data_IF_171831534399
#
_entry.id   IF_171831534399
#
_cell.length_a   1.000
_cell.length_b   1.000
_cell.length_c   1.000
_cell.angle_alpha   90.00
_cell.angle_beta   90.00
_cell.angle_gamma   90.00
#
_symmetry.space_group_name_H-M   'P 1'
#
loop_
_entity.id
_entity.type
_entity.pdbx_description
1 polymer ?
#
# COMPACT_ATOMS: atom_id res chain seq x y z
N UNK A 1 10.68 19.65 -14.66
CA UNK A 1 10.29 19.09 -14.00
C UNK A 1 11.38 17.46 -13.39
N UNK A 2 11.80 17.04 -12.54
CA UNK A 2 11.97 15.69 -12.35
C UNK A 2 11.29 14.76 -12.22
N UNK A 3 11.27 13.82 -13.09
CA UNK A 3 10.36 12.22 -13.54
C UNK A 3 11.31 10.77 -12.30
N UNK A 4 9.94 10.53 -11.55
CA UNK A 4 10.23 9.98 -10.58
C UNK A 4 9.71 8.67 -11.01
N UNK A 5 10.23 7.36 -11.21
CA UNK A 5 9.32 5.88 -11.45
C UNK A 5 9.53 5.44 -10.19
N UNK A 6 8.47 5.14 -9.68
CA UNK A 6 8.34 3.65 -8.42
C UNK A 6 7.41 2.88 -8.28
N UNK A 7 7.34 1.87 -7.56
CA UNK A 7 6.60 0.80 -7.64
C UNK A 7 7.40 -0.50 -7.55
N UNK A 8 6.35 -1.38 -8.40
CA UNK A 8 7.45 -2.49 -8.50
C UNK A 8 8.19 -2.69 -9.57
N UNK A 9 8.16 -2.35 -10.91
CA UNK A 9 8.57 -2.27 -11.88
C UNK A 9 9.99 -1.99 -11.76
N UNK A 10 10.34 -0.68 -10.99
CA UNK A 10 11.63 -0.49 -11.40
C UNK A 10 12.59 -1.33 -9.73
N UNK A 11 11.67 -1.89 -8.96
CA UNK A 11 12.08 -2.42 -7.85
C UNK A 11 12.61 -3.72 -8.78
N UNK A 12 12.14 -4.68 -9.51
CA UNK A 12 12.39 -5.87 -9.85
C UNK A 12 13.44 -5.51 -10.90
N UNK A 13 13.16 -4.23 -11.68
CA UNK A 13 14.41 -3.80 -13.03
C UNK A 13 14.86 -2.76 -13.03
N UNK A 14 15.76 -2.42 -11.59
CA UNK A 14 16.06 -0.94 -11.83
C UNK A 14 17.13 -0.70 -12.50
N UNK A 15 17.98 -1.32 -13.02
CA UNK A 15 19.00 -1.32 -13.81
C UNK A 15 18.42 -0.80 -15.42
N UNK A 16 17.63 -1.25 -16.10
CA UNK A 16 17.23 -1.27 -16.89
C UNK A 16 15.93 0.11 -16.69
N UNK A 17 15.10 0.05 -15.96
CA UNK A 17 14.61 1.55 -15.51
C UNK A 17 15.27 2.50 -15.63
N UNK A 18 16.12 2.41 -15.12
CA UNK A 18 17.21 3.64 -14.50
C UNK A 18 17.77 4.19 -15.85
N UNK A 19 17.99 3.74 -16.82
CA UNK A 19 18.39 3.46 -18.33
C UNK A 19 17.75 4.37 -19.76
N UNK A 20 16.45 4.82 -18.77
CA UNK A 20 15.19 5.07 -19.50
C UNK A 20 15.34 6.53 -19.55
N UNK A 21 15.50 7.67 -20.67
CA UNK A 21 16.11 8.86 -20.41
C UNK A 21 14.95 9.65 -20.85
N UNK A 22 13.29 9.09 -20.04
CA UNK A 22 12.70 9.79 -19.37
C UNK A 22 12.75 10.14 -18.28
N UNK A 23 13.22 8.80 -17.02
CA UNK A 23 13.58 9.19 -15.94
C UNK A 23 14.81 9.61 -15.50
N UNK A 24 14.80 10.98 -14.64
CA UNK A 24 15.72 11.37 -14.14
C UNK A 24 16.26 10.29 -12.70
N UNK A 25 14.84 9.75 -11.70
CA UNK A 25 15.43 9.08 -10.66
C UNK A 25 13.94 8.08 -10.31
N UNK A 26 14.52 6.64 -9.82
CA UNK A 26 14.15 5.83 -9.72
C UNK A 26 13.65 5.64 -7.99
N UNK A 27 12.74 5.25 -7.55
CA UNK A 27 12.59 4.68 -5.83
C UNK A 27 12.33 3.27 -5.77
N UNK A 28 13.17 2.63 -5.10
CA UNK A 28 12.98 1.43 -5.02
C UNK A 28 12.40 0.62 -3.80
N UNK A 29 11.32 -0.13 -3.92
CA UNK A 29 10.68 -0.43 -2.49
C UNK A 29 9.36 0.53 -2.21
N UNK A 30 9.37 0.90 -0.59
CA UNK A 30 8.58 1.33 -0.26
C UNK A 30 8.96 3.10 -0.09
N UNK A 31 8.00 3.86 -0.76
CA UNK A 31 8.13 5.17 -1.36
C UNK A 31 8.32 6.67 -0.33
N UNK A 32 7.39 6.22 0.88
CA UNK A 32 7.13 7.23 1.63
C UNK A 32 8.09 7.88 2.20
N UNK A 33 9.52 7.23 2.77
CA UNK A 33 10.23 8.37 3.09
C UNK A 33 11.23 8.32 2.43
N UNK A 34 11.37 7.79 1.56
CA UNK A 34 12.22 8.74 0.47
C UNK A 34 11.61 9.69 -0.42
N UNK A 35 10.44 10.33 -0.69
CA UNK A 35 9.47 11.06 -1.33
C UNK A 35 9.29 12.33 -0.28
N UNK A 36 9.65 11.97 0.86
CA UNK A 36 9.31 13.24 2.10
C UNK A 36 10.49 13.69 1.87
N UNK A 37 11.85 12.89 1.92
CA UNK A 37 12.94 13.41 2.12
C UNK A 37 13.53 14.09 1.18
N UNK A 38 13.21 13.50 -0.19
CA UNK A 38 13.51 14.51 -1.54
C UNK A 38 12.80 15.49 -1.53
N UNK A 39 11.17 15.95 -0.94
CA UNK A 39 10.72 16.81 -1.14
C UNK A 39 11.37 18.22 -0.54
N UNK A 40 11.85 17.84 1.06
CA UNK A 40 12.26 18.23 1.91
C UNK A 40 13.94 18.75 1.60
N UNK A 41 14.26 18.41 0.98
CA UNK A 41 15.56 18.26 0.18
C UNK A 41 15.07 19.59 -0.94
N UNK A 42 14.23 19.21 -1.93
CA UNK A 42 14.38 19.94 -3.40
C UNK A 42 13.93 21.30 -2.38
N UNK A 43 12.90 21.72 -1.11
CA UNK A 43 12.39 23.10 -0.61
C UNK A 43 13.66 23.59 -0.39
N UNK A 44 14.62 23.08 0.36
CA UNK A 44 16.25 23.22 0.75
C UNK A 44 16.75 23.83 -0.43
N UNK A 45 16.73 23.58 -1.05
CA UNK A 45 17.92 23.62 -2.35
C UNK A 45 18.85 22.50 -2.31
N UNK A 46 18.76 21.43 -1.65
CA UNK A 46 20.03 20.68 -1.00
C UNK A 46 19.90 19.29 -2.08
N UNK A 47 21.36 18.77 -2.31
CA UNK A 47 21.63 17.79 -2.85
C UNK A 47 20.26 16.89 -2.30
N UNK A 48 20.43 16.11 -3.36
CA UNK A 48 19.27 14.56 -3.22
C UNK A 48 19.72 13.25 -3.92
N UNK A 49 20.82 13.36 -3.90
CA UNK A 49 21.81 12.01 -4.50
C UNK A 49 21.81 11.02 -3.78
N UNK A 50 21.69 10.93 -2.18
CA UNK A 50 22.31 9.92 -1.46
C UNK A 50 20.82 9.40 -0.22
N UNK A 51 20.05 10.12 -1.36
CA UNK A 51 18.47 9.66 -0.28
C UNK A 51 18.53 8.38 -0.57
N UNK A 52 18.41 7.35 0.45
CA UNK A 52 17.97 5.77 0.67
C UNK A 52 16.54 5.25 -0.54
N UNK A 53 16.35 4.41 -0.66
CA UNK A 53 15.60 3.85 -1.55
C UNK A 53 15.51 4.80 -3.68
N UNK A 54 16.68 5.54 -3.09
CA UNK A 54 16.40 6.41 -4.52
C UNK A 54 17.73 6.00 -5.78
N UNK A 55 17.62 5.57 -6.70
CA UNK A 55 18.63 6.04 -7.51
C UNK A 55 18.55 7.15 -8.55
N UNK A 56 19.32 8.15 -8.79
CA UNK A 56 19.33 9.32 -8.99
C UNK A 56 20.24 9.59 -10.15
N UNK A 57 19.96 9.82 -11.53
CA UNK A 57 20.65 10.53 -12.36
C UNK A 57 21.28 12.27 -11.94
N UNK A 58 22.67 12.36 -12.02
CA UNK A 58 23.11 13.47 -12.16
C UNK A 58 22.81 14.40 -13.43
N UNK A 59 23.70 15.46 -13.42
CA UNK A 59 23.79 16.23 -14.66
C UNK A 59 24.63 15.52 -15.74
N UNK A 60 25.81 14.60 -15.24
CA UNK A 60 26.67 14.03 -15.95
C UNK A 60 26.53 13.12 -16.60
N UNK A 61 25.13 12.22 -16.04
CA UNK A 61 24.30 11.24 -16.80
C UNK A 61 25.05 10.01 -15.45
N UNK A 62 25.57 10.13 -14.18
CA UNK A 62 25.82 9.13 -13.44
C UNK A 62 25.25 8.87 -12.27
N UNK A 63 24.78 7.69 -12.53
CA UNK A 63 23.70 7.05 -11.47
C UNK A 63 24.32 6.92 -9.89
N UNK A 64 23.69 7.61 -9.18
CA UNK A 64 24.04 7.58 -7.72
C UNK A 64 22.83 6.24 -7.15
N UNK A 65 23.72 5.06 -6.89
CA UNK A 65 22.60 3.60 -6.39
C UNK A 65 23.07 4.24 -5.05
N UNK A 66 21.87 3.93 -4.40
CA UNK A 66 21.62 4.26 -2.57
C UNK A 66 20.96 3.12 -2.26
N UNK A 67 21.09 2.51 -1.25
CA UNK A 67 20.73 1.28 -0.71
C UNK A 67 19.13 1.65 -0.05
N UNK A 68 17.92 0.81 0.00
CA UNK A 68 17.36 0.27 0.85
C UNK A 68 16.64 0.87 2.08
N UNK A 69 15.90 1.72 2.29
CA UNK A 69 15.65 1.30 3.60
C UNK A 69 14.80 -0.06 4.67
N UNK A 70 14.72 -0.12 5.68
CA UNK A 70 13.99 -0.87 5.93
C UNK A 70 12.25 -0.93 5.83
N UNK A 71 11.75 -2.19 5.96
CA UNK A 71 9.90 -1.91 5.66
C UNK A 71 9.63 -1.12 6.74
N UNK A 72 8.56 -0.33 6.25
CA UNK A 72 7.83 0.41 7.87
C UNK A 72 7.28 0.38 8.65
N UNK A 73 7.68 0.40 10.06
CA UNK A 73 6.67 -0.65 11.10
C UNK A 73 6.73 0.86 12.18
N UNK A 74 5.25 0.71 12.90
CA UNK A 74 4.20 -0.21 12.09
C UNK A 74 3.20 0.55 11.20
N UNK A 75 2.45 0.21 10.20
CA UNK A 75 1.98 0.81 9.23
C UNK A 75 1.38 2.22 9.86
N UNK A 76 0.43 1.85 11.10
CA UNK A 76 0.09 2.94 11.07
C UNK A 76 0.92 4.41 11.38
N UNK A 77 1.91 4.33 11.48
CA UNK A 77 3.39 5.33 10.84
C UNK A 77 3.22 6.12 9.58
N UNK A 78 2.04 5.81 8.76
CA UNK A 78 1.93 6.34 7.57
C UNK A 78 0.62 7.20 7.32
N UNK A 79 0.50 8.23 6.95
CA UNK A 79 -0.48 9.56 6.61
C UNK A 79 -1.37 8.72 6.26
N UNK A 80 -2.80 8.85 6.53
CA UNK A 80 -4.08 8.26 5.69
C UNK A 80 -3.93 8.98 4.25
N UNK A 81 -4.22 8.33 3.13
CA UNK A 81 -3.74 8.51 2.00
C UNK A 81 -5.26 9.68 1.69
N UNK A 82 -4.72 11.28 1.05
CA UNK A 82 -5.13 12.20 0.72
C UNK A 82 -6.31 11.68 -0.39
N UNK A 83 -7.42 11.58 -0.29
CA UNK A 83 -8.28 10.75 -1.57
C UNK A 83 -8.87 12.22 -2.34
N UNK A 84 -9.12 13.37 -1.60
CA UNK A 84 -9.33 14.35 -2.22
C UNK A 84 -9.20 14.99 -3.72
N UNK A 85 -8.04 14.51 -4.23
CA UNK A 85 -7.24 14.69 -5.74
C UNK A 85 -7.97 14.07 -6.35
N UNK A 86 -8.01 12.38 -6.13
CA UNK A 86 -8.73 11.90 -6.58
C UNK A 86 -10.62 11.95 -7.24
N UNK A 87 -11.10 12.28 -5.77
CA UNK A 87 -12.37 12.61 -5.60
C UNK A 87 -12.57 13.93 -6.54
N UNK A 88 -11.72 15.06 -7.05
CA UNK A 88 -11.64 16.16 -7.74
C UNK A 88 -12.22 15.97 -9.36
N UNK A 89 -11.23 14.67 -9.65
CA UNK A 89 -11.44 14.24 -10.91
C UNK A 89 -12.45 13.29 -11.30
N UNK A 90 -12.87 13.18 -10.28
CA UNK A 90 -14.66 12.31 -10.37
C UNK A 90 -14.14 10.79 -10.41
N UNK A 91 -13.07 10.36 -9.83
CA UNK A 91 -12.45 8.82 -9.48
C UNK A 91 -13.64 8.79 -8.31
N UNK A 92 -13.35 7.55 -7.55
CA UNK A 92 -13.63 7.35 -6.38
C UNK A 92 -15.25 7.70 -5.80
N UNK A 93 -15.92 8.09 -6.79
CA UNK A 93 -17.23 8.62 -6.24
C UNK A 93 -18.22 7.77 -5.28
N UNK A 94 -18.52 6.40 -6.09
CA UNK A 94 -19.39 5.42 -5.04
C UNK A 94 -18.58 4.03 -4.25
N UNK A 95 -17.28 4.19 -4.74
CA UNK A 95 -16.38 2.96 -4.33
C UNK A 95 -15.21 3.25 -4.44
N UNK A 96 -14.77 3.43 -2.65
CA UNK A 96 -13.34 3.49 -2.53
C UNK A 96 -12.48 2.83 -1.92
N UNK A 97 -11.77 2.54 -2.18
CA UNK A 97 -10.79 1.25 -2.21
C UNK A 97 -9.40 1.64 -1.18
N UNK A 98 -9.52 0.63 -0.07
CA UNK A 98 -8.61 0.78 1.34
C UNK A 98 -8.00 -0.39 0.98
N UNK A 99 -6.36 0.08 1.78
CA UNK A 99 -5.68 -1.60 2.16
C UNK A 99 -5.42 -1.02 3.30
N UNK A 100 -5.78 -2.69 4.28
CA UNK A 100 -5.55 -2.59 5.41
C UNK A 100 -4.19 -3.60 5.86
N UNK A 101 -3.35 -4.45 4.83
CA UNK A 101 -2.07 -5.15 4.76
C UNK A 101 -1.20 -4.41 4.09
N UNK A 102 0.05 -5.02 4.20
CA UNK A 102 1.28 -4.78 2.97
C UNK A 102 1.43 -6.72 3.00
N UNK A 103 1.96 -6.76 1.56
CA UNK A 103 2.21 -8.25 1.96
C UNK A 103 1.21 -9.11 1.53
N UNK A 104 1.77 -10.61 1.39
CA UNK A 104 0.52 -11.95 1.65
C UNK A 104 1.54 -12.82 2.38
N UNK A 105 0.83 -13.93 3.06
CA UNK A 105 1.24 -14.36 3.85
C UNK A 105 2.10 -15.88 2.68
N UNK A 106 1.53 -15.46 1.66
CA UNK A 106 1.50 -16.88 0.41
C UNK A 106 2.68 -16.44 -0.64
N UNK A 107 3.62 -17.57 -0.84
CA UNK A 107 4.96 -17.59 -1.55
C UNK A 107 4.60 -18.33 -3.13
N UNK A 108 3.05 -17.73 -3.70
CA UNK A 108 3.50 -18.20 -5.10
C UNK A 108 3.89 -17.92 -6.09
N UNK A 109 4.60 -18.91 -6.64
CA UNK A 109 5.86 -18.90 -7.64
C UNK A 109 5.96 -17.90 -8.83
N UNK A 110 4.57 -17.63 -9.62
CA UNK A 110 4.00 -16.24 -10.12
C UNK A 110 3.81 -15.11 -10.06
N UNK A 111 3.93 -14.83 -8.46
CA UNK A 111 2.81 -13.60 -7.95
C UNK A 111 4.50 -12.76 -7.71
N UNK A 112 4.31 -11.30 -7.61
CA UNK A 112 4.93 -10.31 -7.49
C UNK A 112 5.42 -10.33 -5.70
N UNK A 113 4.36 -10.98 -4.83
CA UNK A 113 4.92 -10.37 -3.18
C UNK A 113 5.94 -11.87 -3.04
N UNK A 114 6.25 -12.65 -3.74
CA UNK A 114 7.42 -13.76 -3.68
C UNK A 114 8.40 -12.94 -4.12
N UNK A 115 8.68 -12.22 -5.10
CA UNK A 115 10.15 -11.22 -5.33
C UNK A 115 10.15 -10.10 -4.01
N UNK A 116 9.01 -9.40 -3.51
CA UNK A 116 9.23 -8.77 -2.64
C UNK A 116 9.15 -9.43 -1.28
N UNK A 117 9.02 -10.41 -1.10
CA UNK A 117 9.24 -11.00 0.37
C UNK A 117 10.93 -11.27 -0.14
N UNK A 118 11.76 -11.50 -1.36
CA UNK A 118 13.25 -11.80 -1.58
C UNK A 118 13.76 -10.50 -1.53
N UNK A 119 13.41 -9.37 -1.98
CA UNK A 119 13.51 -7.99 -1.40
C UNK A 119 14.11 -7.71 -0.25
N UNK A 120 13.08 -7.80 0.66
CA UNK A 120 13.37 -7.46 1.44
C UNK A 120 13.86 -8.82 2.40
N UNK A 121 15.03 -9.67 2.45
CA UNK A 121 14.75 -10.68 2.81
C UNK A 121 15.74 -10.73 4.71
N UNK A 122 15.04 -11.20 5.23
CA UNK A 122 15.75 -11.10 6.31
C UNK A 122 14.45 -9.80 7.39
N UNK A 123 13.69 -9.53 6.70
CA UNK A 123 12.49 -8.69 7.29
C UNK A 123 11.25 -9.61 7.12
N UNK A 124 9.89 -9.52 8.13
CA UNK A 124 9.08 -9.64 7.52
C UNK A 124 8.17 -8.42 6.97
N UNK A 125 7.88 -9.31 5.23
CA UNK A 125 7.10 -8.00 4.73
C UNK A 125 5.98 -7.71 4.87
N UNK A 126 5.23 -8.79 5.35
CA UNK A 126 3.96 -9.18 5.69
C UNK A 126 3.36 -8.17 7.19
N UNK A 127 2.94 -7.02 6.82
CA UNK A 127 2.05 -6.49 8.04
C UNK A 127 0.69 -5.96 7.37
N UNK A 128 0.11 -5.88 8.96
CA UNK A 128 -1.11 -5.62 9.30
C UNK A 128 -1.71 -4.37 10.18
N UNK A 129 -2.58 -3.39 9.19
CA UNK A 129 -2.86 -2.23 10.09
C UNK A 129 -3.28 -2.61 11.51
N UNK A 130 -3.54 -1.89 12.47
CA UNK A 130 -4.45 -2.01 13.71
C UNK A 130 -6.02 -1.72 13.30
N UNK A 131 -6.69 -2.38 13.59
CA UNK A 131 -8.57 -2.52 13.67
C UNK A 131 -8.60 -0.67 13.74
N UNK A 132 -8.38 -0.55 15.28
CA UNK A 132 -8.93 1.09 15.33
C UNK A 132 -8.08 2.17 14.24
N UNK A 133 -7.21 2.22 13.96
CA UNK A 133 -6.54 2.73 12.22
C UNK A 133 -7.16 2.81 11.53
N UNK A 134 -7.74 1.74 10.73
CA UNK A 134 -8.47 1.20 9.67
C UNK A 134 -9.86 2.11 9.91
N UNK A 135 -10.85 1.31 11.20
CA UNK A 135 -11.90 2.13 11.19
C UNK A 135 -11.93 4.03 10.94
N UNK A 136 -10.57 4.42 11.89
CA UNK A 136 -10.76 6.22 12.12
C UNK A 136 -10.37 6.41 10.49
N UNK A 137 -9.54 5.97 9.63
CA UNK A 137 -9.58 6.12 8.21
C UNK A 137 -11.08 6.18 7.26
N UNK A 138 -12.17 5.00 8.32
CA UNK A 138 -13.26 4.73 6.90
C UNK A 138 -13.81 5.70 7.58
N UNK A 139 -14.10 5.83 9.03
CA UNK A 139 -15.31 6.72 9.65
C UNK A 139 -14.99 8.80 8.67
N UNK A 140 -13.56 8.99 8.64
CA UNK A 140 -13.14 9.99 7.79
C UNK A 140 -13.61 9.88 6.34
N UNK A 141 -13.51 8.93 5.71
CA UNK A 141 -13.70 8.75 4.25
C UNK A 141 -15.48 8.86 4.09
N UNK A 142 -16.13 8.21 4.97
CA UNK A 142 -17.70 7.68 4.92
C UNK A 142 -18.30 9.09 5.01
N UNK A 143 -17.12 10.07 6.25
CA UNK A 143 -18.29 11.22 6.20
C UNK A 143 -17.74 12.31 5.58
N UNK A 144 -16.91 12.39 4.61
CA UNK A 144 -16.08 13.16 3.64
C UNK A 144 -17.03 12.65 2.20
N UNK A 145 -16.73 11.83 1.81
CA UNK A 145 -17.17 11.79 0.52
C UNK A 145 -18.35 10.65 0.31
N UNK A 146 -19.01 10.50 1.51
CA UNK A 146 -20.40 9.18 1.15
C UNK A 146 -20.72 8.60 0.22
N UNK A 147 -19.19 7.18 0.36
CA UNK A 147 -19.02 6.25 -0.42
C UNK A 147 -20.54 5.63 0.09
N UNK A 148 -21.13 4.42 -1.64
CA UNK A 148 -21.99 3.27 -0.96
C UNK A 148 -21.14 2.44 -0.81
N UNK A 149 -20.26 2.35 -1.13
CA UNK A 149 -19.32 0.75 -0.66
C UNK A 149 -18.14 0.99 -0.53
N UNK A 150 -17.52 0.31 0.42
CA UNK A 150 -15.64 0.00 0.00
C UNK A 150 -15.09 -1.10 -0.82
N UNK A 151 -13.89 -1.34 -1.56
CA UNK A 151 -13.21 -2.02 -1.38
C UNK A 151 -12.06 -2.25 -0.83
N UNK A 152 -11.44 -3.57 -0.28
CA UNK A 152 -10.64 -3.78 0.29
C UNK A 152 -9.31 -4.49 -0.55
N UNK A 153 -8.24 -3.66 -1.00
CA UNK A 153 -7.26 -4.07 -1.76
C UNK A 153 -6.29 -5.31 -1.37
N UNK A 154 -6.34 -5.48 -0.36
CA UNK A 154 -5.75 -6.46 0.18
C UNK A 154 -5.29 -8.05 -0.36
N UNK A 155 -3.91 -8.01 -1.04
CA UNK A 155 -3.78 -9.42 -1.70
C UNK A 155 -4.50 -10.60 -1.04
N UNK A 156 -4.85 -10.38 -0.09
CA UNK A 156 -5.67 -11.33 1.07
C UNK A 156 -6.48 -10.80 2.23
N UNK A 157 -7.24 -10.46 2.43
CA UNK A 157 -7.70 -9.51 3.22
C UNK A 157 -7.92 -10.43 4.29
N UNK A 158 -8.31 -11.43 4.66
CA UNK A 158 -9.32 -11.98 5.77
C UNK A 158 -7.56 -13.60 6.08
N UNK A 159 -7.17 -13.56 6.60
CA UNK A 159 -5.90 -14.38 6.57
C UNK A 159 -6.01 -14.28 8.29
N UNK A 160 -5.83 -13.31 8.85
CA UNK A 160 -6.05 -13.15 10.29
C UNK A 160 -7.40 -13.09 11.25
N UNK A 161 -7.87 -14.24 12.01
CA UNK A 161 -9.38 -14.22 12.21
C UNK A 161 -9.43 -13.65 13.75
N UNK A 162 -8.58 -13.61 14.72
CA UNK A 162 -8.78 -12.58 15.26
C UNK A 162 -8.71 -11.24 15.15
N UNK A 163 -8.09 -10.37 14.03
CA UNK A 163 -8.24 -9.27 13.50
C UNK A 163 -9.36 -9.09 12.82
N UNK A 164 -10.02 -10.27 11.82
CA UNK A 164 -11.36 -9.94 11.12
C UNK A 164 -12.70 -10.23 12.46
N UNK A 165 -12.18 -10.28 13.75
CA UNK A 165 -13.38 -10.58 14.97
C UNK A 165 -13.54 -9.42 15.43
N UNK A 166 -12.13 -8.50 15.86
CA UNK A 166 -12.16 -7.23 16.32
C UNK A 166 -12.62 -6.15 14.93
N UNK A 167 -12.34 -6.50 13.83
CA UNK A 167 -12.59 -5.39 12.73
C UNK A 167 -14.18 -5.27 12.44
N UNK A 168 -15.12 -6.73 12.23
CA UNK A 168 -16.29 -7.02 12.46
C UNK A 168 -17.09 -6.28 13.18
N UNK A 169 -16.94 -6.18 14.86
CA UNK A 169 -17.55 -5.43 15.57
C UNK A 169 -17.19 -3.73 14.96
N UNK A 170 -16.07 -3.69 15.06
CA UNK A 170 -15.72 -1.85 15.39
C UNK A 170 -16.14 -1.63 13.60
N UNK A 171 -16.25 -2.38 12.14
CA UNK A 171 -17.01 -2.13 11.42
C UNK A 171 -18.18 -1.47 11.23
N UNK A 172 -19.25 -2.96 11.72
CA UNK A 172 -20.65 -2.86 11.40
C UNK A 172 -21.21 -1.80 12.58
N UNK A 173 -20.58 -1.08 13.78
CA UNK A 173 -20.51 -0.13 14.54
C UNK A 173 -20.65 1.17 14.24
N UNK A 174 -19.59 1.01 13.65
CA UNK A 174 -19.09 2.69 12.91
C UNK A 174 -19.26 3.01 11.49
N UNK A 175 -19.22 1.90 11.09
CA UNK A 175 -19.26 2.03 8.87
C UNK A 175 -19.94 1.30 8.54
N UNK A 176 -20.61 0.06 8.71
CA UNK A 176 -22.23 -0.45 8.31
C UNK A 176 -22.52 -0.23 6.68
N UNK A 177 -21.35 -0.10 6.33
CA UNK A 177 -21.62 0.16 4.66
C UNK A 177 -21.04 -1.46 3.94
N UNK A 178 -21.70 -1.65 2.60
CA UNK A 178 -21.31 -3.09 2.14
C UNK A 178 -19.88 -2.71 2.07
N UNK A 179 -19.04 -4.15 1.28
CA UNK A 179 -17.66 -4.20 1.40
C UNK A 179 -17.47 -4.92 0.23
N UNK A 180 -17.03 -5.53 -0.56
CA UNK A 180 -16.00 -6.05 -1.31
C UNK A 180 -14.26 -6.28 -0.84
N UNK A 181 -13.58 -7.70 -1.04
CA UNK A 181 -11.93 -7.78 -0.37
C UNK A 181 -11.77 -9.32 -1.32
N UNK A 182 -10.78 -9.58 -1.21
CA UNK A 182 -10.24 -10.61 -1.72
C UNK A 182 -9.74 -11.71 -0.67
N UNK A 183 -10.24 -12.98 -1.33
CA UNK A 183 -9.73 -14.37 -0.06
C UNK A 183 -9.25 -15.51 -0.85
N UNK A 184 -8.10 -16.63 -0.64
CA UNK A 184 -7.87 -17.20 -1.36
C UNK A 184 -8.64 -18.41 -1.06
N UNK A 185 -9.14 -19.37 -1.86
CA UNK A 185 -9.31 -20.91 -1.22
C UNK A 185 -8.89 -21.23 -0.03
N UNK A 186 -7.66 -20.86 0.11
CA UNK A 186 -7.29 -21.82 1.98
C UNK A 186 -7.28 -20.60 2.61
N UNK A 187 -8.05 -19.33 3.05
CA UNK A 187 -7.95 -18.59 3.82
C UNK A 187 -10.15 -18.14 3.85
N UNK A 188 -10.74 -19.06 2.74
CA UNK A 188 -11.81 -19.30 2.29
C UNK A 188 -12.79 -20.34 2.98
N UNK A 189 -12.32 -20.21 4.51
CA UNK A 189 -12.78 -21.26 5.23
C UNK A 189 -14.58 -20.63 6.15
N UNK A 190 -15.18 -21.50 6.47
CA UNK A 190 -16.60 -21.02 6.85
C UNK A 190 -16.74 -20.08 8.12
N UNK A 191 -15.29 -20.19 9.08
CA UNK A 191 -15.42 -19.28 10.20
C UNK A 191 -15.09 -17.62 9.35
N UNK A 192 -14.34 -17.94 8.46
CA UNK A 192 -13.89 -16.62 7.81
C UNK A 192 -14.81 -16.26 6.74
N UNK A 193 -15.86 -17.03 6.27
CA UNK A 193 -16.55 -16.18 5.97
C UNK A 193 -17.92 -15.86 6.45
N UNK A 194 -18.07 -16.15 7.33
CA UNK A 194 -19.21 -16.03 8.49
C UNK A 194 -18.98 -14.60 8.99
N UNK A 195 -17.97 -14.62 9.88
CA UNK A 195 -16.96 -13.21 10.05
C UNK A 195 -17.24 -12.43 9.02
N UNK A 196 -16.78 -12.22 7.54
CA UNK A 196 -16.86 -11.64 6.37
C UNK A 196 -18.97 -11.42 6.46
N UNK A 197 -19.36 -12.01 6.24
CA UNK A 197 -20.60 -11.65 5.98
C UNK A 197 -20.76 -11.01 7.17
N UNK A 198 -21.17 -11.24 8.39
CA UNK A 198 -21.27 -10.61 9.68
C UNK A 198 -20.87 -9.17 9.49
N UNK A 199 -19.60 -9.55 9.13
CA UNK A 199 -19.22 -7.53 8.94
C UNK A 199 -19.78 -7.09 7.87
N UNK A 200 -20.50 -7.56 6.74
CA UNK A 200 -21.10 -6.63 5.54
C UNK A 200 -20.55 -7.32 4.46
N UNK A 201 -20.13 -8.07 4.07
CA UNK A 201 -18.98 -8.33 2.75
C UNK A 201 -20.08 -8.25 1.99
N UNK A 202 -20.36 -7.80 1.02
CA UNK A 202 -21.08 -8.30 -0.08
C UNK A 202 -20.62 -9.44 -1.31
N UNK A 203 -19.94 -9.47 -1.02
CA UNK A 203 -18.61 -10.11 -2.69
C UNK A 203 -17.39 -10.76 -2.12
N UNK A 204 -16.81 -11.51 -2.40
CA UNK A 204 -15.30 -12.15 -2.30
C UNK A 204 -14.95 -12.60 -3.65
N UNK A 205 -13.41 -11.90 -4.21
CA UNK A 205 -13.02 -12.67 -5.05
C UNK A 205 -11.66 -13.45 -4.99
N UNK A 206 -11.59 -14.54 -5.43
CA UNK A 206 -10.50 -15.76 -5.47
C UNK A 206 -9.45 -15.38 -6.31
#
# INVERSE_FOLDING_TARGET
VPIICGGIHPTSLPEETIKEDCFDMICLGEGEGAMEDLLQRMREKRSYTDIKNLWVKDASGHVHKNLKRPVIRPLESIPHPDKSLFVKYGALTSRIMIMTTRGCPFACTFCVNNFRNAVYSGEVYLRQRAVPDVIEELIDIKKTYKPKKFRFEDDVFAFNQKWLDDFQVAYRKHINLPFHCYVTPSTAKDEILKSLKEAGCESVSM
#
